data_IF_474643748388
#
_entry.id   IF_474643748388
#
_cell.length_a   1.000
_cell.length_b   1.000
_cell.length_c   1.000
_cell.angle_alpha   90.00
_cell.angle_beta   90.00
_cell.angle_gamma   90.00
#
_symmetry.space_group_name_H-M   'P 1'
#
loop_
_entity.id
_entity.type
_entity.pdbx_description
1 polymer ?
#
# COMPACT_ATOMS: atom_id res chain seq x y z
N UNK A 1 11.18 -6.71 -7.08
CA UNK A 1 9.76 -5.88 -7.24
C UNK A 1 9.58 -4.66 -6.44
N UNK A 2 9.63 -2.90 -6.25
CA UNK A 2 9.16 -2.49 -5.48
C UNK A 2 7.68 -2.12 -5.54
N UNK A 3 7.05 -2.14 -4.44
CA UNK A 3 5.55 -1.92 -3.98
C UNK A 3 4.90 -0.69 -3.43
N UNK A 4 4.12 0.02 -3.92
CA UNK A 4 3.59 0.98 -3.28
C UNK A 4 2.08 0.78 -2.94
N UNK A 5 1.50 0.68 -1.64
CA UNK A 5 0.03 0.81 -1.51
C UNK A 5 -0.16 2.15 -0.67
N UNK A 6 -1.09 2.36 -1.37
CA UNK A 6 -2.12 3.71 -0.86
C UNK A 6 -2.81 3.50 0.03
N UNK A 7 -2.95 3.96 1.79
CA UNK A 7 -4.28 4.02 2.32
C UNK A 7 -4.43 5.49 2.88
N UNK A 8 -5.78 6.04 3.11
CA UNK A 8 -6.69 6.64 3.59
C UNK A 8 -5.93 7.23 5.41
N UNK A 9 -5.49 5.92 6.04
CA UNK A 9 -5.10 6.32 7.19
C UNK A 9 -3.84 5.28 7.56
N UNK A 10 -2.95 6.48 8.51
CA UNK A 10 -1.52 5.78 8.80
C UNK A 10 -1.65 4.61 9.38
N UNK A 11 -2.72 4.75 10.51
CA UNK A 11 -2.85 2.82 11.23
C UNK A 11 -2.75 1.64 10.47
N UNK A 12 -3.49 1.97 9.32
CA UNK A 12 -3.82 1.11 8.18
C UNK A 12 -2.16 0.68 7.57
N UNK A 13 -2.03 1.58 6.97
CA UNK A 13 -0.91 0.98 6.19
C UNK A 13 0.20 0.61 7.26
N UNK A 14 0.47 1.00 8.28
CA UNK A 14 1.42 0.16 9.40
C UNK A 14 0.83 -1.24 9.88
N UNK A 15 -0.71 -1.07 10.46
CA UNK A 15 -1.08 -2.29 10.41
C UNK A 15 -1.10 -3.49 8.92
N UNK A 16 -0.66 -3.29 7.78
CA UNK A 16 -1.15 -3.80 6.69
C UNK A 16 0.72 -4.00 6.77
N UNK A 17 1.54 -2.80 6.47
CA UNK A 17 3.26 -3.46 6.02
C UNK A 17 3.55 -4.61 7.67
N UNK A 18 2.98 -4.40 9.13
CA UNK A 18 3.35 -5.64 9.76
C UNK A 18 3.20 -6.58 9.60
N UNK A 19 2.00 -7.17 9.07
CA UNK A 19 1.33 -8.17 8.34
C UNK A 19 2.30 -8.99 7.06
N UNK A 20 2.58 -8.12 6.50
CA UNK A 20 3.54 -8.22 5.29
C UNK A 20 4.59 -8.91 6.06
N UNK A 21 5.41 -8.33 6.90
CA UNK A 21 6.53 -8.51 7.46
C UNK A 21 6.53 -10.20 8.44
N UNK A 22 5.22 -10.01 9.35
CA UNK A 22 4.96 -11.18 9.72
C UNK A 22 4.77 -12.46 8.74
N UNK A 23 4.11 -12.09 7.76
CA UNK A 23 3.72 -12.99 6.60
C UNK A 23 5.18 -13.57 5.70
N UNK A 24 6.10 -12.85 5.71
CA UNK A 24 7.30 -13.13 5.63
C UNK A 24 7.46 -12.56 3.94
N UNK A 25 6.42 -11.53 3.57
CA UNK A 25 6.56 -11.10 2.14
C UNK A 25 6.89 -10.27 2.29
N UNK A 26 7.58 -9.15 2.52
CA UNK A 26 8.52 -8.47 2.91
C UNK A 26 9.84 -8.26 4.12
N UNK A 27 10.80 -7.98 3.93
CA UNK A 27 11.66 -7.68 5.31
C UNK A 27 12.37 -6.06 5.12
N UNK A 28 12.06 -5.48 4.55
CA UNK A 28 11.92 -3.94 4.27
C UNK A 28 11.03 -3.20 3.80
N UNK A 29 10.32 -2.29 4.67
CA UNK A 29 9.25 -1.56 4.14
C UNK A 29 8.91 -0.29 4.86
N UNK A 30 8.36 0.88 4.56
CA UNK A 30 7.88 1.93 5.39
C UNK A 30 6.86 3.02 5.28
N UNK A 31 6.26 3.66 5.63
CA UNK A 31 4.97 4.27 5.46
C UNK A 31 5.27 5.83 6.07
N UNK A 32 4.94 6.31 4.51
CA UNK A 32 5.20 8.07 4.04
C UNK A 32 3.64 8.27 4.07
N UNK A 33 3.84 10.12 4.82
CA UNK A 33 3.04 10.28 4.25
C UNK A 33 3.11 11.39 2.86
N UNK A 34 1.23 11.11 2.40
CA UNK A 34 1.65 11.59 0.76
C UNK A 34 0.45 12.45 1.21
N UNK A 35 0.60 13.78 0.18
CA UNK A 35 -0.14 14.93 -0.01
C UNK A 35 -0.10 14.85 -1.59
N UNK A 36 -1.00 14.75 -2.25
CA UNK A 36 -0.66 14.16 -3.75
C UNK A 36 -1.90 14.87 -4.43
N UNK A 37 -1.64 15.78 -5.35
CA UNK A 37 -2.10 16.57 -6.47
C UNK A 37 -2.37 15.85 -8.03
N UNK A 38 -3.63 15.11 -8.28
CA UNK A 38 -3.33 14.52 -9.65
C UNK A 38 -4.47 15.69 -10.66
N UNK A 39 -3.79 15.52 -11.94
CA UNK A 39 -4.66 16.37 -12.78
C UNK A 39 -5.28 15.15 -13.86
N UNK A 40 -6.46 14.70 -14.14
CA UNK A 40 -7.62 14.04 -15.12
C UNK A 40 -9.04 14.69 -14.93
N UNK A 41 -8.29 15.22 -16.29
CA UNK A 41 -9.37 16.39 -16.70
C UNK A 41 -10.23 16.94 -15.40
N UNK A 42 -9.88 16.89 -14.37
CA UNK A 42 -10.67 17.49 -12.93
C UNK A 42 -9.33 17.28 -12.11
N UNK A 43 -9.04 18.69 -11.05
CA UNK A 43 -7.95 18.48 -10.31
C UNK A 43 -8.55 17.19 -9.19
N UNK A 44 -7.50 16.41 -8.60
CA UNK A 44 -7.95 15.88 -7.53
C UNK A 44 -6.91 15.35 -6.56
N UNK A 45 -7.44 15.57 -5.47
CA UNK A 45 -6.55 15.91 -4.15
C UNK A 45 -6.67 14.22 -2.99
N UNK A 46 -5.14 13.75 -3.67
CA UNK A 46 -5.50 12.43 -2.54
C UNK A 46 -4.50 12.88 -1.49
N UNK A 47 -5.25 13.02 -0.35
CA UNK A 47 -4.28 12.88 1.27
C UNK A 47 -4.30 11.60 1.93
N UNK A 48 -3.36 11.11 2.02
CA UNK A 48 -3.16 9.64 2.63
C UNK A 48 -1.69 9.03 3.26
N UNK A 49 -1.12 8.03 2.92
CA UNK A 49 -0.14 7.58 3.29
C UNK A 49 -0.17 6.17 2.82
N UNK A 50 1.53 6.25 2.35
CA UNK A 50 2.24 4.98 1.16
C UNK A 50 2.81 3.77 1.96
N UNK A 51 2.40 2.47 2.16
CA UNK A 51 3.67 1.83 2.51
C UNK A 51 4.18 1.29 1.42
N UNK A 52 5.26 0.94 1.58
CA UNK A 52 6.30 1.56 0.43
C UNK A 52 7.46 -0.24 0.96
N UNK A 53 7.55 -0.97 0.09
CA UNK A 53 8.02 -2.38 0.23
C UNK A 53 9.09 -3.02 -0.77
N UNK A 54 9.70 -3.37 -0.62
CA UNK A 54 10.37 -4.75 -1.31
C UNK A 54 9.40 -6.33 -1.64
N UNK A 55 9.17 -6.88 -2.43
CA UNK A 55 8.84 -7.98 -2.19
C UNK A 55 9.05 -9.30 -3.45
N UNK A 56 9.13 -10.14 -3.12
CA UNK A 56 9.33 -11.38 -4.40
C UNK A 56 8.77 -12.11 -4.46
N UNK A 57 7.21 -12.12 -3.44
CA UNK A 57 5.96 -12.41 -3.52
C UNK A 57 4.94 -11.93 -4.62
N UNK A 58 4.37 -12.68 -4.93
CA UNK A 58 2.98 -12.68 -6.10
C UNK A 58 2.38 -11.74 -5.52
N UNK A 59 1.76 -10.63 -6.03
CA UNK A 59 1.02 -9.55 -6.27
C UNK A 59 -0.35 -9.76 -5.72
N UNK A 60 -0.68 -10.87 -6.16
CA UNK A 60 -2.45 -11.69 -6.00
C UNK A 60 -2.16 -11.84 -4.58
N UNK A 61 -1.17 -12.58 -3.93
CA UNK A 61 -1.52 -12.81 -2.14
C UNK A 61 -1.25 -11.38 -1.29
N UNK A 62 -0.32 -10.19 -1.71
CA UNK A 62 -0.32 -8.99 -1.34
C UNK A 62 -1.56 -8.44 -1.65
N UNK A 63 -2.33 -8.23 -2.73
CA UNK A 63 -3.71 -7.72 -2.60
C UNK A 63 -4.78 -9.05 -2.03
N UNK A 64 -4.74 -10.12 -1.66
CA UNK A 64 -5.54 -10.99 -1.20
C UNK A 64 -5.30 -10.93 0.46
N UNK A 65 -3.91 -10.22 1.20
CA UNK A 65 -3.54 -10.67 2.60
C UNK A 65 -4.33 -8.74 2.28
N UNK A 66 -4.63 -7.87 1.68
CA UNK A 66 -4.59 -6.50 1.94
C UNK A 66 -7.05 -6.21 1.96
N UNK A 67 -6.84 -7.12 1.31
CA UNK A 67 -8.64 -7.43 1.35
C UNK A 67 -8.77 -8.10 2.35
N UNK A 68 -8.05 -9.28 3.26
CA UNK A 68 -8.60 -9.71 4.04
C UNK A 68 -8.32 -8.42 5.35
N UNK A 69 -7.57 -7.85 5.11
CA UNK A 69 -7.36 -7.20 6.37
C UNK A 69 -8.10 -5.94 6.59
N UNK A 70 -8.57 -5.26 5.44
CA UNK A 70 -9.24 -3.90 4.84
C UNK A 70 -10.87 -4.42 3.73
N UNK A 71 -11.61 -5.06 3.87
CA UNK A 71 -12.73 -5.63 2.95
C UNK A 71 -13.34 -4.54 2.38
N UNK A 72 -13.56 -3.19 3.30
CA UNK A 72 -14.60 -2.13 2.81
C UNK A 72 -13.53 -1.09 2.48
N UNK A 73 -12.45 -0.96 1.99
CA UNK A 73 -11.02 -0.33 2.12
C UNK A 73 -10.72 -0.45 0.00
N UNK A 74 -10.93 0.31 -1.02
CA UNK A 74 -9.93 0.34 -2.16
C UNK A 74 -8.68 0.78 -1.94
N UNK A 75 -7.84 -0.32 -1.75
CA UNK A 75 -6.28 0.01 -2.04
C UNK A 75 -6.01 -0.21 -3.04
N UNK A 76 -5.29 1.07 -3.27
CA UNK A 76 -4.21 1.18 -4.92
C UNK A 76 -2.89 0.83 -4.55
N UNK A 77 -2.53 -0.05 -5.66
CA UNK A 77 -1.27 -0.70 -5.51
C UNK A 77 -0.28 -0.07 -6.88
N UNK A 78 0.93 0.34 -6.52
CA UNK A 78 1.64 0.47 -7.39
C UNK A 78 2.86 -0.65 -7.50
N UNK A 79 3.35 -0.76 -8.97
CA UNK A 79 4.60 -2.10 -8.74
C UNK A 79 5.21 -1.60 -9.86
N UNK A 80 6.36 -1.91 -9.55
CA UNK A 80 7.58 -2.04 -10.56
C UNK A 80 9.14 -2.50 -10.24
N UNK A 81 9.65 -2.86 -10.84
CA UNK A 81 10.70 -3.65 -10.69
C UNK A 81 12.07 -3.03 -10.09
#
# INVERSE_FOLDING_TARGET
MIVMAFFKKRRKARVFLKNLEKKGFTQKGFVVKVDMIRFIGKLEEKQGYTAIFETETDMEAVKKLAASLFPEDSIEFISWD
#
